data_IF_671357691591
#
_entry.id   IF_671357691591
#
_cell.length_a   1.000
_cell.length_b   1.000
_cell.length_c   1.000
_cell.angle_alpha   90.00
_cell.angle_beta   90.00
_cell.angle_gamma   90.00
#
_symmetry.space_group_name_H-M   'P 1'
#
loop_
_entity.id
_entity.type
_entity.pdbx_description
1 polymer ?
#
# COMPACT_ATOMS: atom_id res chain seq x y z
N UNK A 1 -20.53 9.24 -11.39
CA UNK A 1 -20.41 8.05 -10.84
C UNK A 1 -21.92 7.25 -10.05
N UNK A 2 -22.05 6.33 -9.81
CA UNK A 2 -23.66 5.71 -9.05
C UNK A 2 -23.03 6.37 -7.64
N UNK A 3 -22.21 6.33 -7.06
CA UNK A 3 -21.94 6.67 -5.62
C UNK A 3 -20.99 8.21 -5.86
N UNK A 4 -20.99 9.11 -4.72
CA UNK A 4 -20.34 10.11 -4.80
C UNK A 4 -18.87 9.46 -4.51
N UNK A 5 -17.56 10.22 -5.19
CA UNK A 5 -16.59 9.90 -4.93
C UNK A 5 -15.47 11.18 -4.42
N UNK A 6 -15.16 11.34 -2.80
CA UNK A 6 -14.71 12.06 -2.22
C UNK A 6 -13.08 12.25 -2.28
N UNK A 7 -13.20 13.79 -2.95
CA UNK A 7 -11.23 13.98 -2.85
C UNK A 7 -10.69 14.04 -1.19
N UNK A 8 -9.67 13.82 -1.02
CA UNK A 8 -9.60 13.56 0.82
C UNK A 8 -8.26 13.71 0.31
N UNK A 9 -7.60 14.97 1.45
CA UNK A 9 -6.29 14.88 1.47
C UNK A 9 -5.35 13.59 1.65
N UNK A 10 -3.84 13.52 1.18
CA UNK A 10 -3.30 11.92 1.34
C UNK A 10 -1.86 12.65 2.09
N UNK A 11 -0.88 11.83 2.30
CA UNK A 11 0.56 12.30 2.30
C UNK A 11 0.88 12.11 0.99
N UNK A 12 2.05 13.28 0.81
CA UNK A 12 3.29 13.30 -0.52
C UNK A 12 4.48 12.70 -0.14
N UNK A 13 4.85 12.32 -1.25
CA UNK A 13 6.00 11.65 -1.33
C UNK A 13 7.27 12.76 -1.30
N UNK A 14 8.17 12.03 -1.37
CA UNK A 14 9.44 12.90 -1.55
C UNK A 14 10.46 12.51 -2.34
N UNK A 15 10.24 11.49 -3.78
CA UNK A 15 10.85 10.89 -4.35
C UNK A 15 11.38 12.20 -5.28
N UNK A 16 12.60 12.90 -5.64
CA UNK A 16 13.06 13.80 -6.44
C UNK A 16 12.00 13.37 -7.62
N UNK A 17 11.99 14.24 -8.51
CA UNK A 17 11.23 14.30 -9.70
C UNK A 17 9.68 13.85 -9.76
N UNK A 18 9.12 13.08 -8.72
CA UNK A 18 7.89 12.70 -8.91
C UNK A 18 7.09 14.64 -8.37
N UNK A 19 5.70 14.05 -9.19
CA UNK A 19 4.86 14.40 -8.60
C UNK A 19 3.56 13.89 -8.28
N UNK A 20 2.98 14.75 -7.13
CA UNK A 20 1.92 13.89 -6.19
C UNK A 20 1.29 14.31 -6.02
N UNK A 21 -0.44 13.86 -6.69
CA UNK A 21 -1.51 15.07 -6.39
C UNK A 21 -1.35 15.24 -4.90
N UNK A 22 -2.56 16.83 -4.31
CA UNK A 22 -2.69 16.74 -3.03
C UNK A 22 -4.10 16.07 -2.34
N UNK A 23 -4.39 15.59 -3.69
CA UNK A 23 -5.32 14.65 -3.03
C UNK A 23 -5.77 12.98 -3.61
N UNK A 24 -6.45 12.33 -3.52
CA UNK A 24 -6.69 11.11 -3.97
C UNK A 24 -8.18 10.73 -4.27
N UNK A 25 -9.22 10.01 -4.77
CA UNK A 25 -10.42 9.44 -4.55
C UNK A 25 -11.15 8.58 -3.59
N UNK A 26 -11.40 8.52 -3.18
CA UNK A 26 -12.08 7.53 -1.81
C UNK A 26 -13.93 7.42 -2.12
N UNK A 27 -14.45 6.34 -3.02
CA UNK A 27 -15.55 6.19 -3.11
C UNK A 27 -16.36 5.68 -1.78
N UNK A 28 -17.47 6.51 -1.63
CA UNK A 28 -17.97 6.22 -0.71
C UNK A 28 -19.05 5.22 -0.14
N UNK A 29 -18.85 4.34 -1.52
CA UNK A 29 -19.87 3.36 -1.42
C UNK A 29 -19.47 2.01 -2.54
N UNK A 30 -19.02 0.61 -2.68
CA UNK A 30 -19.60 0.01 -0.89
C UNK A 30 -18.20 0.30 -0.44
N UNK A 31 -18.34 -0.03 1.28
CA UNK A 31 -17.01 -0.09 1.78
C UNK A 31 -16.26 -1.04 1.66
N UNK A 32 -15.07 -0.53 2.12
CA UNK A 32 -13.85 -1.12 1.57
C UNK A 32 -14.32 -2.57 2.15
N UNK A 33 -13.75 -3.84 1.41
CA UNK A 33 -14.23 -5.34 1.93
C UNK A 33 -12.63 -5.74 2.13
N UNK A 34 -11.47 -5.07 1.64
CA UNK A 34 -10.07 -5.33 2.26
C UNK A 34 -9.63 -4.26 2.90
N UNK A 35 -8.40 -4.43 4.00
CA UNK A 35 -7.66 -3.43 4.68
C UNK A 35 -7.03 -2.87 3.85
N UNK A 36 -6.81 -1.71 3.92
CA UNK A 36 -6.05 -0.50 3.31
C UNK A 36 -5.56 0.27 4.14
N UNK A 37 -3.60 0.26 3.67
CA UNK A 37 -2.39 0.55 4.78
C UNK A 37 -2.46 -0.32 5.34
N UNK A 38 -1.09 0.31 6.23
CA UNK A 38 -0.36 -0.50 6.88
C UNK A 38 -0.51 -0.12 8.23
N UNK A 39 -1.05 -0.12 9.19
CA UNK A 39 -0.70 1.08 10.86
C UNK A 39 0.07 0.05 11.83
N UNK A 40 -0.04 0.78 12.92
CA UNK A 40 0.51 0.28 14.12
C UNK A 40 -1.12 -0.82 14.71
N UNK A 41 -1.75 -0.01 14.99
CA UNK A 41 -3.03 -1.18 15.11
C UNK A 41 -3.35 -2.38 14.08
N UNK A 42 -3.05 -2.24 12.75
CA UNK A 42 -2.93 -3.55 11.98
C UNK A 42 -1.85 -4.68 12.50
N UNK A 43 -0.94 -4.55 13.35
CA UNK A 43 0.00 -5.48 13.86
C UNK A 43 -0.25 -6.70 14.30
N UNK A 44 -0.01 -7.78 14.67
CA UNK A 44 -0.25 -9.28 15.62
C UNK A 44 -0.32 -8.63 16.79
N UNK A 45 -0.92 -8.87 17.74
CA UNK A 45 -0.93 -9.22 19.07
C UNK A 45 -0.79 -10.03 20.11
N UNK A 46 -1.05 -11.15 19.77
CA UNK A 46 -1.15 -12.40 20.64
C UNK A 46 0.04 -12.59 21.50
N UNK A 47 1.19 -12.00 22.03
CA UNK A 47 1.50 -11.67 22.84
C UNK A 47 2.50 -10.67 22.59
N UNK A 48 2.62 -9.57 24.38
CA UNK A 48 3.74 -8.73 24.24
C UNK A 48 5.15 -8.41 23.79
N UNK A 49 5.83 -9.87 23.32
CA UNK A 49 6.93 -9.75 22.74
C UNK A 49 6.71 -9.98 21.10
N UNK A 50 5.96 -10.57 20.42
CA UNK A 50 5.66 -10.21 19.52
C UNK A 50 4.59 -9.09 19.14
N UNK A 51 4.22 -8.17 19.68
CA UNK A 51 3.77 -7.07 19.29
C UNK A 51 4.92 -6.36 19.22
N UNK A 52 5.81 -6.25 20.32
CA UNK A 52 7.08 -5.52 20.52
C UNK A 52 7.85 -5.99 18.57
N UNK A 53 8.32 -7.18 18.60
CA UNK A 53 8.87 -7.54 17.00
C UNK A 53 8.38 -7.46 15.84
N UNK A 54 6.94 -6.99 16.02
CA UNK A 54 6.67 -6.79 14.96
C UNK A 54 6.68 -4.79 14.66
N UNK A 55 6.63 -4.11 15.60
CA UNK A 55 6.62 -3.01 15.89
C UNK A 55 8.17 -2.88 15.57
N UNK A 56 9.46 -3.48 16.23
CA UNK A 56 10.56 -3.29 15.63
C UNK A 56 10.52 -3.83 14.30
N UNK A 57 9.80 -4.57 13.58
CA UNK A 57 10.05 -4.99 11.93
C UNK A 57 9.80 -3.75 11.37
N UNK A 58 8.31 -3.10 11.64
CA UNK A 58 7.88 -1.89 11.00
C UNK A 58 8.59 -0.76 11.58
N UNK A 59 9.32 -0.30 12.13
CA UNK A 59 10.02 1.02 11.77
C UNK A 59 11.32 1.06 11.46
N UNK A 60 11.43 -0.35 10.41
CA UNK A 60 12.56 -0.47 9.18
C UNK A 60 11.84 0.18 8.10
N UNK A 61 10.47 0.66 7.63
CA UNK A 61 9.64 0.98 6.71
C UNK A 61 9.17 1.71 6.77
N UNK A 62 8.50 2.82 5.56
CA UNK A 62 7.35 3.49 5.98
C UNK A 62 6.26 2.88 5.77
N UNK A 63 5.29 3.32 6.41
CA UNK A 63 4.05 2.46 6.68
C UNK A 63 2.67 3.82 6.98
N UNK A 64 1.31 3.31 6.46
CA UNK A 64 0.49 4.44 6.67
C UNK A 64 -1.06 3.65 6.09
N UNK A 65 -1.72 4.98 5.82
CA UNK A 65 -2.92 4.68 5.08
C UNK A 65 -2.51 4.51 3.49
N UNK A 66 -3.64 3.85 2.06
CA UNK A 66 -3.69 3.17 1.26
C UNK A 66 -2.67 4.23 0.55
N UNK A 67 -2.98 5.80 0.42
CA UNK A 67 -2.29 6.24 -0.32
C UNK A 67 -0.79 6.90 0.23
N UNK A 68 -0.43 5.93 1.44
CA UNK A 68 0.95 6.29 1.47
C UNK A 68 2.16 6.02 0.12
N UNK A 69 2.83 6.85 -0.09
CA UNK A 69 3.68 7.15 -1.47
C UNK A 69 5.00 6.28 -0.85
N UNK A 70 5.46 5.14 -1.80
CA UNK A 70 6.47 4.62 -2.62
C UNK A 70 7.95 6.04 -1.71
N UNK A 71 9.33 5.04 -0.93
CA UNK A 71 10.23 5.93 -0.82
C UNK A 71 11.26 5.08 -1.35
N UNK A 72 12.40 6.00 -1.51
CA UNK A 72 13.81 5.35 -1.81
C UNK A 72 14.14 5.22 -0.40
N UNK A 73 14.95 3.70 -0.92
CA UNK A 73 15.77 3.15 0.20
C UNK A 73 17.01 3.83 0.66
N UNK A 74 16.86 4.11 2.18
CA UNK A 74 17.99 4.38 2.51
C UNK A 74 18.83 3.30 3.93
N UNK A 75 19.75 2.97 3.84
CA UNK A 75 20.41 2.04 4.22
C UNK A 75 21.18 2.47 5.36
N UNK A 76 21.07 4.18 5.78
CA UNK A 76 22.14 4.71 6.41
C UNK A 76 21.12 4.24 8.19
N UNK A 77 21.85 4.37 9.16
CA UNK A 77 21.28 3.55 10.52
C UNK A 77 19.48 4.76 10.82
N UNK A 78 18.76 4.60 11.14
CA UNK A 78 17.39 4.94 11.31
C UNK A 78 17.03 5.10 9.83
N UNK A 79 17.03 4.62 8.60
CA UNK A 79 16.51 5.05 7.24
C UNK A 79 15.89 3.95 6.86
N UNK A 80 15.24 3.71 5.92
CA UNK A 80 13.87 2.81 5.38
C UNK A 80 14.20 1.95 4.53
N UNK A 81 13.79 0.54 4.74
CA UNK A 81 13.72 -0.48 3.34
C UNK A 81 13.14 -0.01 2.51
N UNK A 82 11.81 1.16 2.68
CA UNK A 82 10.64 1.15 1.71
C UNK A 82 9.52 1.17 2.27
N UNK A 83 8.31 1.60 1.52
CA UNK A 83 6.94 1.84 1.75
C UNK A 83 6.33 0.57 1.78
N UNK A 84 5.50 0.01 3.13
CA UNK A 84 4.90 -1.35 3.33
C UNK A 84 3.53 -0.88 2.32
N UNK A 85 2.96 -1.22 1.42
CA UNK A 85 1.37 -1.16 1.09
C UNK A 85 0.59 -2.49 1.43
N UNK A 86 -0.27 -1.74 1.46
CA UNK A 86 -1.63 -3.24 1.61
C UNK A 86 -2.83 -2.16 0.87
N UNK A 87 -3.58 -2.57 -0.11
CA UNK A 87 -2.92 -4.21 -0.37
C UNK A 87 -2.09 -3.94 -1.30
N UNK A 88 -0.80 -4.83 -1.69
CA UNK A 88 0.35 -4.71 -2.35
C UNK A 88 0.35 -5.08 -3.75
N UNK A 89 1.11 -5.18 -4.33
CA UNK A 89 1.26 -5.11 -6.04
C UNK A 89 0.19 -5.90 -6.32
N UNK A 90 -0.03 -6.98 -6.36
CA UNK A 90 -0.83 -8.15 -6.34
C UNK A 90 -1.84 -8.81 -5.81
N UNK A 91 -2.60 -7.81 -4.89
CA UNK A 91 -3.52 -7.61 -3.50
C UNK A 91 -4.84 -7.01 -3.70
N UNK A 92 -5.85 -7.65 -3.04
CA UNK A 92 -6.69 -6.84 -2.96
C UNK A 92 -7.88 -7.56 -4.15
N UNK A 93 -8.83 -6.84 -5.01
CA UNK A 93 -8.89 -7.51 -5.72
C UNK A 93 -8.00 -7.16 -7.00
N UNK A 94 -8.10 -8.58 -7.71
CA UNK A 94 -7.40 -8.42 -9.32
C UNK A 94 -7.90 -9.33 -10.37
N UNK A 95 -6.96 -9.59 -11.30
CA UNK A 95 -7.54 -10.35 -11.98
C UNK A 95 -8.81 -11.36 -12.33
N UNK A 96 -8.43 -11.90 -10.85
CA UNK A 96 -9.27 -13.36 -10.55
C UNK A 96 -10.78 -13.15 -10.81
N UNK A 97 -11.26 -11.95 -10.52
CA UNK A 97 -12.92 -11.98 -11.02
C UNK A 97 -13.53 -11.75 -10.06
N UNK A 98 -14.82 -12.45 -10.39
CA UNK A 98 -16.11 -12.45 -9.01
C UNK A 98 -17.21 -13.34 -9.48
N UNK A 99 -17.91 -14.20 -8.27
CA UNK A 99 -19.19 -14.62 -8.80
C UNK A 99 -20.20 -13.40 -8.18
N UNK A 100 -21.53 -14.31 -8.82
CA UNK A 100 -22.58 -13.50 -8.56
C UNK A 100 -23.50 -14.60 -8.38
N UNK A 101 -24.49 -14.28 -7.04
CA UNK A 101 -25.87 -15.35 -6.71
C UNK A 101 -26.68 -14.69 -7.27
N UNK A 102 -27.27 -15.07 -8.42
CA UNK A 102 -28.59 -14.24 -8.82
C UNK A 102 -29.78 -14.91 -7.61
N UNK A 103 -29.68 -15.63 -7.17
CA UNK A 103 -31.16 -15.89 -6.29
C UNK A 103 -30.87 -15.49 -5.04
N UNK A 104 -29.57 -14.80 -4.57
CA UNK A 104 -29.85 -14.51 -3.16
C UNK A 104 -29.80 -12.70 -3.44
N UNK A 105 -28.69 -12.54 -4.79
CA UNK A 105 -27.82 -11.32 -4.90
C UNK A 105 -26.84 -10.70 -4.63
N UNK A 106 -26.42 -11.87 -3.95
CA UNK A 106 -24.74 -11.69 -3.48
C UNK A 106 -23.57 -11.63 -4.50
N UNK A 107 -22.84 -10.92 -4.46
CA UNK A 107 -21.35 -10.74 -5.01
C UNK A 107 -20.43 -11.13 -3.94
N UNK A 108 -19.55 -11.93 -4.80
CA UNK A 108 -18.26 -12.61 -3.95
C UNK A 108 -17.21 -12.37 -4.90
N UNK A 109 -16.12 -11.23 -4.21
CA UNK A 109 -14.99 -11.05 -4.25
C UNK A 109 -14.13 -11.76 -3.34
N UNK A 110 -13.27 -12.50 -4.76
CA UNK A 110 -11.80 -12.78 -4.27
C UNK A 110 -10.52 -11.92 -4.08
N UNK A 111 -10.17 -12.21 -2.54
CA UNK A 111 -9.46 -10.66 -2.07
C UNK A 111 -7.85 -11.67 -2.30
N UNK A 112 -6.34 -11.47 -1.95
CA UNK A 112 -5.42 -11.48 -1.59
C UNK A 112 -4.68 -10.58 -0.53
N UNK A 113 -4.88 -11.00 0.52
CA UNK A 113 -3.44 -10.48 1.53
C UNK A 113 -2.26 -10.70 1.39
N UNK A 114 -2.09 -9.76 0.55
CA UNK A 114 -0.33 -10.02 0.42
C UNK A 114 0.40 -8.14 0.25
N UNK A 115 0.68 -8.14 1.70
CA UNK A 115 1.31 -6.66 1.59
C UNK A 115 2.66 -6.93 0.63
N UNK A 116 3.04 -5.75 -0.14
CA UNK A 116 4.21 -5.42 -0.19
C UNK A 116 4.84 -4.32 -0.09
N UNK A 117 6.67 -4.67 0.09
CA UNK A 117 7.72 -3.56 0.33
C UNK A 117 8.02 -2.73 -1.26
N UNK A 118 7.60 -1.89 -1.21
CA UNK A 118 8.04 -0.58 -2.44
C UNK A 118 9.23 0.46 -2.22
N UNK A 119 10.40 -0.37 -2.59
CA UNK A 119 11.57 0.68 -2.27
C UNK A 119 12.49 0.87 -3.53
N UNK A 120 12.60 2.17 -3.23
CA UNK A 120 13.28 2.59 -4.95
C UNK A 120 14.53 2.79 -4.69
N UNK A 121 15.31 2.46 -6.02
CA UNK A 121 16.71 2.52 -6.07
C UNK A 121 16.80 3.67 -7.58
N UNK A 122 18.25 4.15 -7.45
CA UNK A 122 18.46 5.04 -8.35
C UNK A 122 18.52 3.60 -9.51
N UNK A 123 17.76 4.01 -10.97
CA UNK A 123 18.24 3.44 -12.15
C UNK A 123 19.73 2.99 -12.69
N UNK A 124 19.96 1.91 -12.73
CA UNK A 124 21.73 1.59 -13.25
C UNK A 124 22.22 1.08 -14.84
N UNK A 125 20.57 1.17 -15.27
CA UNK A 125 20.56 0.55 -16.35
C UNK A 125 20.26 1.45 -17.81
N UNK A 126 21.95 1.31 -18.47
CA UNK A 126 22.37 1.86 -19.66
C UNK A 126 21.34 2.65 -20.66
N UNK A 127 19.87 1.82 -20.26
CA UNK A 127 18.23 2.11 -21.28
C UNK A 127 17.71 2.46 -20.76
N UNK A 128 17.89 3.03 -19.27
CA UNK A 128 16.69 3.23 -18.61
C UNK A 128 16.54 5.24 -18.93
N UNK A 129 15.07 5.19 -19.29
CA UNK A 129 14.77 6.58 -19.13
C UNK A 129 14.12 7.28 -18.08
N UNK A 130 14.14 6.31 -16.76
CA UNK A 130 13.48 6.51 -15.75
C UNK A 130 14.92 6.78 -14.48
N UNK A 131 14.69 7.80 -13.62
CA UNK A 131 15.80 7.64 -12.41
C UNK A 131 15.27 7.04 -11.51
N UNK A 132 14.82 6.47 -11.11
CA UNK A 132 14.12 5.69 -9.99
C UNK A 132 13.50 4.23 -10.31
N UNK A 133 13.96 3.36 -9.88
CA UNK A 133 13.21 1.80 -10.07
C UNK A 133 12.88 0.95 -8.81
N UNK A 134 11.77 0.41 -8.91
CA UNK A 134 12.03 -0.94 -7.40
C UNK A 134 13.11 -1.41 -7.70
N UNK A 135 13.06 -1.91 -6.28
CA UNK A 135 14.38 -2.55 -5.77
C UNK A 135 13.36 -4.43 -5.95
N UNK A 136 13.96 -5.07 -7.06
CA UNK A 136 13.44 -6.45 -6.73
C UNK A 136 14.11 -6.83 -5.67
#
# INVERSE_FOLDING_TARGET
PVWPIEERAVPAGNVPGEWYAPTQPFPTKPPPFEHQGVLVDDLIDFTPELRREAEEILAGYVSGPLFTPPTIIDERPGGTRGTIQSPGLVGGADWNGAAVDPETGMLYVPTARTPAVVGLTPSEHPRSNVDFVMRA
#
